data_IF_223248470198
#
_entry.id   IF_223248470198
#
_cell.length_a   1.000
_cell.length_b   1.000
_cell.length_c   1.000
_cell.angle_alpha   90.00
_cell.angle_beta   90.00
_cell.angle_gamma   90.00
#
_symmetry.space_group_name_H-M   'P 1'
#
loop_
_entity.id
_entity.type
_entity.pdbx_description
1 polymer ?
#
# COMPACT_ATOMS: atom_id res chain seq x y z
N UNK A 1 -29.46 -8.57 33.97
CA UNK A 1 -29.26 -7.37 33.45
C UNK A 1 -27.34 -7.20 33.39
N UNK A 2 -27.19 -6.93 34.34
CA UNK A 2 -25.73 -6.54 35.10
C UNK A 2 -24.56 -8.07 33.98
N UNK A 3 -24.99 -9.09 34.16
CA UNK A 3 -24.20 -10.34 33.08
C UNK A 3 -24.48 -9.70 31.67
N UNK A 4 -25.23 -9.84 31.21
CA UNK A 4 -25.78 -9.07 29.51
C UNK A 4 -24.83 -8.31 29.00
N UNK A 5 -24.93 -6.56 29.90
CA UNK A 5 -24.17 -5.46 30.02
C UNK A 5 -22.96 -5.69 29.74
N UNK A 6 -22.37 -6.84 30.90
CA UNK A 6 -20.53 -7.00 30.84
C UNK A 6 -20.45 -7.77 29.86
N UNK A 7 -21.08 -8.63 29.34
CA UNK A 7 -20.01 -9.07 28.28
C UNK A 7 -20.84 -8.60 26.81
N UNK A 8 -21.73 -7.42 26.66
CA UNK A 8 -22.10 -6.92 25.58
C UNK A 8 -20.82 -5.81 25.72
N UNK A 9 -20.32 -5.21 26.72
CA UNK A 9 -19.48 -4.05 26.84
C UNK A 9 -18.14 -4.83 26.85
N UNK A 10 -17.86 -5.97 27.06
CA UNK A 10 -16.76 -7.17 26.35
C UNK A 10 -16.56 -7.74 25.06
N UNK A 11 -17.36 -7.69 24.07
CA UNK A 11 -17.58 -7.71 22.50
C UNK A 11 -18.00 -6.69 21.72
N UNK A 12 -18.22 -5.70 22.16
CA UNK A 12 -18.44 -4.41 21.31
C UNK A 12 -17.25 -4.08 20.42
N UNK A 13 -15.85 -4.50 20.26
CA UNK A 13 -15.17 -3.91 19.52
C UNK A 13 -14.55 -5.01 18.92
N UNK A 14 -15.46 -6.21 19.12
CA UNK A 14 -14.84 -7.80 17.78
C UNK A 14 -16.51 -7.74 17.25
N UNK A 15 -17.34 -7.65 18.08
CA UNK A 15 -18.63 -8.31 17.30
C UNK A 15 -19.80 -6.94 17.38
N UNK A 16 -19.65 -5.82 17.13
CA UNK A 16 -20.49 -4.40 17.55
C UNK A 16 -22.27 -5.13 17.41
N UNK A 17 -22.44 -6.03 16.23
CA UNK A 17 -24.02 -6.62 15.91
C UNK A 17 -24.24 -7.14 17.27
N UNK A 18 -24.00 -8.20 17.90
CA UNK A 18 -24.19 -9.29 19.18
C UNK A 18 -24.33 -7.89 20.21
N UNK A 19 -23.02 -6.85 20.21
CA UNK A 19 -22.79 -5.97 21.51
C UNK A 19 -24.44 -5.51 21.36
N UNK A 20 -24.86 -5.08 20.26
CA UNK A 20 -25.56 -3.84 20.51
C UNK A 20 -27.25 -4.73 20.46
N UNK A 21 -27.42 -6.38 20.31
CA UNK A 21 -28.18 -7.05 20.91
C UNK A 21 -28.51 -6.79 22.08
N UNK A 22 -27.44 -7.21 22.99
CA UNK A 22 -27.38 -7.49 24.38
C UNK A 22 -27.67 -6.46 25.23
N UNK A 23 -27.22 -4.82 24.42
CA UNK A 23 -27.71 -3.52 25.17
C UNK A 23 -29.13 -2.98 24.87
N UNK A 24 -29.89 -4.02 23.70
CA UNK A 24 -31.27 -3.49 23.32
C UNK A 24 -32.02 -4.44 24.53
N UNK A 25 -31.49 -5.48 24.77
CA UNK A 25 -32.31 -6.52 25.62
C UNK A 25 -32.39 -6.04 26.81
N UNK A 26 -30.99 -5.21 27.55
CA UNK A 26 -31.03 -4.39 28.89
C UNK A 26 -31.56 -3.26 28.89
N UNK A 27 -31.96 -3.13 27.73
CA UNK A 27 -32.73 -1.24 27.54
C UNK A 27 -34.16 -1.83 28.28
N UNK A 28 -34.55 -2.80 27.30
CA UNK A 28 -36.29 -3.52 27.24
C UNK A 28 -36.31 -3.79 28.66
N UNK A 29 -35.31 -4.43 29.55
CA UNK A 29 -35.58 -5.14 30.69
C UNK A 29 -35.81 -3.96 32.07
N UNK A 30 -35.15 -2.96 31.61
CA UNK A 30 -34.54 -2.07 32.36
C UNK A 30 -36.45 -0.98 32.59
N UNK A 31 -36.98 -0.81 31.51
CA UNK A 31 -37.67 -0.63 30.76
C UNK A 31 -39.07 -1.18 31.55
N UNK A 32 -38.79 -2.46 31.39
CA UNK A 32 -40.08 -3.81 31.97
C UNK A 32 -39.90 -3.16 33.52
N UNK A 33 -38.22 -3.10 34.47
CA UNK A 33 -38.60 -2.95 35.81
C UNK A 33 -39.20 -1.51 36.30
N UNK A 34 -39.29 -0.69 35.34
CA UNK A 34 -39.81 0.46 36.05
C UNK A 34 -41.45 1.17 35.21
N UNK A 35 -41.76 0.30 34.47
CA UNK A 35 -43.13 0.98 33.51
C UNK A 35 -44.07 -0.27 34.09
N UNK A 36 -43.19 -1.30 34.69
CA UNK A 36 -44.15 -2.91 34.61
C UNK A 36 -44.40 -3.49 33.30
N UNK A 37 -44.33 -2.34 31.71
CA UNK A 37 -45.29 -2.09 30.38
C UNK A 37 -44.15 -2.81 29.31
N UNK A 38 -42.95 -3.49 29.60
CA UNK A 38 -42.19 -3.68 28.93
C UNK A 38 -42.14 -4.26 27.79
N UNK A 39 -43.29 -4.87 27.61
CA UNK A 39 -43.61 -6.00 26.50
C UNK A 39 -43.67 -4.92 24.99
N UNK A 40 -44.82 -4.04 25.52
CA UNK A 40 -45.17 -2.78 24.40
C UNK A 40 -44.49 -2.30 23.99
N UNK A 41 -42.87 -2.16 24.23
CA UNK A 41 -41.97 -1.66 24.07
C UNK A 41 -41.02 -2.44 23.51
N UNK A 42 -40.97 -3.67 22.84
CA UNK A 42 -40.38 -4.82 22.47
C UNK A 42 -39.69 -4.28 21.19
N UNK A 43 -41.40 -4.30 20.41
CA UNK A 43 -41.52 -3.90 19.01
C UNK A 43 -40.55 -2.87 18.63
N UNK A 44 -41.18 -1.23 18.73
CA UNK A 44 -40.52 -0.18 19.03
C UNK A 44 -39.20 -0.12 19.08
N UNK A 45 -38.18 -0.75 19.94
CA UNK A 45 -37.02 -0.37 20.12
C UNK A 45 -36.53 -1.60 19.36
N UNK A 46 -36.88 -2.53 18.69
CA UNK A 46 -36.41 -3.36 17.76
C UNK A 46 -36.22 -2.54 16.46
N UNK A 47 -37.10 -1.74 15.60
CA UNK A 47 -37.52 -0.84 14.83
C UNK A 47 -36.25 0.29 15.00
N UNK A 48 -35.94 0.72 16.28
CA UNK A 48 -35.07 1.70 16.52
C UNK A 48 -33.93 1.14 16.45
N UNK A 49 -33.47 -0.45 16.85
CA UNK A 49 -32.20 -0.60 16.47
C UNK A 49 -32.15 -1.02 14.86
N UNK A 50 -33.15 -1.04 14.48
CA UNK A 50 -32.50 -2.17 12.70
C UNK A 50 -32.57 -0.22 12.32
N UNK A 51 -33.43 0.40 12.50
CA UNK A 51 -32.92 1.69 12.02
C UNK A 51 -31.68 2.47 12.22
N UNK A 52 -31.30 2.29 13.34
CA UNK A 52 -29.96 2.66 14.16
C UNK A 52 -28.46 1.69 12.95
N UNK A 53 -28.82 0.48 13.29
CA UNK A 53 -27.77 -0.40 12.33
C UNK A 53 -27.69 0.52 11.11
N UNK A 54 -28.96 0.11 10.07
CA UNK A 54 -29.14 1.00 9.05
C UNK A 54 -28.00 2.21 8.90
N UNK A 55 -28.38 3.75 9.38
CA UNK A 55 -28.06 4.24 9.73
C UNK A 55 -26.47 4.47 9.76
N UNK A 56 -25.62 3.89 11.30
CA UNK A 56 -24.55 3.31 10.75
C UNK A 56 -23.45 2.65 10.21
N UNK A 57 -24.42 1.56 9.03
CA UNK A 57 -23.90 0.75 8.03
C UNK A 57 -23.53 1.80 6.74
N UNK A 58 -24.71 2.96 6.71
CA UNK A 58 -24.79 3.72 5.60
C UNK A 58 -23.98 4.85 5.63
N UNK A 59 -23.85 5.39 7.03
CA UNK A 59 -23.06 6.21 7.49
C UNK A 59 -21.44 5.77 7.39
N UNK A 60 -21.28 4.44 7.12
CA UNK A 60 -20.34 3.82 7.20
C UNK A 60 -19.71 3.70 5.68
N UNK A 61 -20.26 3.37 4.61
CA UNK A 61 -20.07 3.61 3.48
C UNK A 61 -20.40 4.79 2.97
N UNK A 62 -20.94 5.80 3.54
CA UNK A 62 -20.90 6.85 3.09
C UNK A 62 -20.03 8.18 3.41
N UNK A 63 -20.04 8.30 4.68
CA UNK A 63 -18.76 9.29 5.38
C UNK A 63 -17.26 8.79 5.12
N UNK A 64 -17.00 7.42 4.88
CA UNK A 64 -15.66 6.67 4.66
C UNK A 64 -15.41 6.40 2.91
N UNK A 65 -15.87 7.15 2.23
CA UNK A 65 -15.55 6.83 0.65
C UNK A 65 -13.99 6.55 -0.02
N UNK A 66 -13.16 6.50 1.40
CA UNK A 66 -11.27 6.56 0.90
C UNK A 66 -11.01 5.23 1.12
N UNK A 67 -11.72 4.07 0.13
CA UNK A 67 -11.51 3.06 -0.13
C UNK A 67 -9.74 3.23 -0.31
N UNK A 68 -8.72 2.72 0.03
CA UNK A 68 -7.22 3.09 0.27
C UNK A 68 -6.83 1.82 -0.86
N UNK A 69 -7.43 0.64 -1.25
CA UNK A 69 -7.17 0.19 -2.01
C UNK A 69 -7.38 0.52 -3.56
N UNK A 70 -8.02 1.79 -3.87
CA UNK A 70 -8.15 2.89 -5.17
C UNK A 70 -7.24 3.50 -5.07
N UNK A 71 -6.07 3.83 -3.87
CA UNK A 71 -4.94 4.63 -3.75
C UNK A 71 -3.27 3.48 -4.15
N UNK A 72 -3.49 2.33 -3.55
CA UNK A 72 -2.61 1.59 -4.09
C UNK A 72 -1.98 1.37 -4.92
N UNK A 73 -2.41 1.81 -5.77
CA UNK A 73 -1.48 1.82 -7.53
C UNK A 73 -0.79 3.18 -7.36
N UNK A 74 -1.39 4.53 -7.27
CA UNK A 74 -0.77 5.51 -6.81
C UNK A 74 0.33 6.16 -6.22
N UNK A 75 0.05 4.93 -4.64
CA UNK A 75 1.36 5.37 -3.54
C UNK A 75 1.90 3.70 -4.03
N UNK A 76 1.92 3.25 -4.69
CA UNK A 76 3.12 2.39 -5.62
C UNK A 76 3.94 3.29 -6.40
N UNK A 77 3.22 3.97 -7.21
CA UNK A 77 3.97 4.97 -8.46
C UNK A 77 4.85 5.59 -7.76
N UNK A 78 4.08 6.89 -6.70
CA UNK A 78 4.85 7.32 -5.58
C UNK A 78 5.73 6.89 -5.17
N UNK A 79 5.78 5.65 -4.77
CA UNK A 79 7.33 5.02 -4.66
C UNK A 79 8.37 4.77 -5.33
N UNK A 80 7.88 4.60 -6.20
CA UNK A 80 8.97 3.97 -7.30
C UNK A 80 9.21 5.43 -7.66
N UNK A 81 8.50 6.48 -7.62
CA UNK A 81 9.33 7.96 -8.55
C UNK A 81 10.33 8.20 -7.51
N UNK A 82 9.95 8.40 -5.85
CA UNK A 82 10.46 8.61 -4.97
C UNK A 82 12.09 7.76 -5.15
N UNK A 83 12.17 6.68 -5.17
CA UNK A 83 13.28 5.59 -5.55
C UNK A 83 14.21 6.07 -6.66
N UNK A 84 13.50 6.50 -7.77
CA UNK A 84 14.57 6.69 -9.10
C UNK A 84 14.66 8.19 -8.30
N UNK A 85 14.21 9.17 -8.08
CA UNK A 85 14.80 10.41 -7.44
C UNK A 85 16.04 10.37 -6.31
N UNK A 86 16.07 9.06 -5.38
CA UNK A 86 17.05 8.85 -5.01
C UNK A 86 18.14 8.11 -5.76
N UNK A 87 18.01 7.07 -6.43
CA UNK A 87 19.15 6.79 -7.00
C UNK A 87 19.95 7.93 -8.24
N UNK A 88 19.03 8.62 -8.80
CA UNK A 88 19.73 9.41 -9.70
C UNK A 88 20.42 10.60 -8.59
N UNK A 89 20.15 11.43 -7.26
CA UNK A 89 20.82 11.92 -6.26
C UNK A 89 21.95 11.03 -6.32
N UNK A 90 22.05 10.17 -5.89
CA UNK A 90 22.79 9.00 -5.16
C UNK A 90 24.41 8.75 -5.90
N UNK A 91 24.00 8.95 -7.50
CA UNK A 91 24.59 8.56 -8.55
C UNK A 91 25.10 10.24 -9.36
N UNK A 92 24.35 11.27 -8.42
CA UNK A 92 25.12 12.22 -9.16
C UNK A 92 26.43 12.60 -8.90
N UNK A 93 27.39 13.50 -9.80
CA UNK A 93 28.71 14.22 -9.63
C UNK A 93 28.89 14.27 -8.52
N UNK A 94 28.18 15.64 -7.58
CA UNK A 94 28.57 15.89 -6.18
C UNK A 94 27.09 15.50 -5.23
N UNK A 95 26.58 14.49 -4.21
CA UNK A 95 25.93 14.02 -3.38
C UNK A 95 25.92 14.98 -2.03
N UNK A 96 25.20 15.90 -2.51
CA UNK A 96 25.21 16.84 -0.84
C UNK A 96 24.67 16.21 -0.09
N UNK A 97 25.22 16.74 1.19
CA UNK A 97 24.64 15.70 2.62
C UNK A 97 23.07 16.09 2.63
N UNK A 98 22.44 17.35 2.46
CA UNK A 98 21.41 17.87 2.65
C UNK A 98 20.29 17.17 1.74
N UNK A 99 20.45 17.71 0.09
CA UNK A 99 19.37 17.11 -0.67
C UNK A 99 19.20 15.42 -0.06
N UNK A 100 20.53 14.69 -0.38
CA UNK A 100 20.70 13.00 0.23
C UNK A 100 19.59 12.85 1.70
N UNK A 101 19.67 13.66 2.57
CA UNK A 101 19.30 12.89 3.86
C UNK A 101 17.69 13.71 3.57
N UNK A 102 16.84 14.29 2.89
CA UNK A 102 15.64 14.59 2.22
C UNK A 102 15.01 13.60 1.77
N UNK A 103 16.04 13.03 0.41
CA UNK A 103 15.40 12.20 -0.29
C UNK A 103 15.27 10.95 0.14
N UNK A 104 16.34 10.79 1.31
CA UNK A 104 16.25 9.10 2.09
C UNK A 104 14.86 9.59 2.89
N UNK A 105 14.93 10.69 3.55
CA UNK A 105 13.15 11.18 4.54
C UNK A 105 12.34 10.42 3.11
N UNK A 106 11.99 10.72 2.15
CA UNK A 106 10.75 10.76 0.84
C UNK A 106 10.73 9.38 0.29
N UNK A 107 11.43 8.49 0.58
CA UNK A 107 11.80 7.30 0.45
C UNK A 107 11.18 6.52 1.18
N UNK A 108 11.37 6.79 2.42
CA UNK A 108 10.74 6.08 3.28
C UNK A 108 9.38 6.57 3.77
N UNK A 109 9.27 7.93 3.20
CA UNK A 109 8.04 8.14 3.54
C UNK A 109 6.63 7.82 2.89
N UNK A 110 7.20 7.44 1.40
CA UNK A 110 6.10 6.74 0.24
C UNK A 110 6.30 5.51 0.43
N UNK A 111 7.52 4.46 0.92
CA UNK A 111 7.18 3.37 1.09
C UNK A 111 6.06 3.41 2.47
N UNK A 112 6.35 4.07 3.64
CA UNK A 112 5.51 3.57 4.94
C UNK A 112 3.95 4.18 3.86
N UNK A 113 3.79 5.56 3.20
CA UNK A 113 2.23 5.56 2.98
C UNK A 113 1.73 4.14 1.88
N UNK A 114 2.42 3.63 1.19
CA UNK A 114 1.76 2.48 0.38
C UNK A 114 1.74 1.38 1.76
N UNK A 115 2.38 0.77 2.22
CA UNK A 115 2.43 -0.24 3.80
C UNK A 115 0.98 0.31 4.15
N UNK A 116 1.00 1.42 4.88
CA UNK A 116 -0.22 1.84 5.47
C UNK A 116 -1.44 1.67 4.61
N UNK A 117 -1.26 2.37 3.39
CA UNK A 117 -2.27 2.08 2.35
C UNK A 117 -3.12 0.59 2.38
N UNK A 118 -1.76 -0.27 2.15
CA UNK A 118 -2.27 -1.41 1.88
C UNK A 118 -2.69 -2.24 3.97
N UNK A 119 -2.18 -2.22 4.92
CA UNK A 119 -2.94 -2.65 5.62
C UNK A 119 -4.38 -2.58 6.14
N UNK A 120 -4.40 -1.08 5.61
CA UNK A 120 -5.91 -1.06 5.39
C UNK A 120 -6.67 -1.21 4.27
N UNK A 121 -6.54 -1.74 3.26
CA UNK A 121 -6.96 -2.42 2.31
C UNK A 121 -7.28 -3.94 2.82
N UNK A 122 -6.27 -4.63 3.51
CA UNK A 122 -6.63 -5.67 4.00
C UNK A 122 -7.90 -5.81 4.94
N UNK A 123 -7.86 -4.41 5.71
CA UNK A 123 -9.06 -4.75 6.47
C UNK A 123 -10.78 -4.12 5.57
N UNK A 124 -10.49 -4.04 4.12
CA UNK A 124 -12.15 -3.52 3.54
C UNK A 124 -12.61 -4.99 3.22
N UNK A 125 -14.13 -4.62 3.39
CA UNK A 125 -14.84 -5.90 3.48
C UNK A 125 -15.13 -5.74 1.69
N UNK A 126 -14.99 -7.00 1.03
CA UNK A 126 -15.31 -7.33 -0.27
C UNK A 126 -13.91 -7.50 -1.47
N UNK A 127 -12.76 -7.18 -0.80
CA UNK A 127 -12.12 -7.00 -1.87
C UNK A 127 -10.67 -8.25 -2.17
N UNK A 128 -10.26 -8.33 -3.19
CA UNK A 128 -9.66 -9.58 -3.56
C UNK A 128 -9.16 -9.72 -2.96
N UNK A 129 -9.03 -10.71 -2.04
CA UNK A 129 -7.51 -11.63 -1.10
C UNK A 129 -6.63 -12.21 -2.14
N UNK A 130 -6.41 -12.55 -3.06
CA UNK A 130 -5.36 -12.86 -4.08
C UNK A 130 -4.88 -11.48 -4.49
N UNK A 131 -5.09 -11.07 -4.47
CA UNK A 131 -4.40 -9.39 -5.22
C UNK A 131 -3.98 -8.59 -3.89
N UNK A 132 -4.20 -8.53 -2.92
CA UNK A 132 -3.81 -8.01 -1.91
C UNK A 132 -2.32 -9.25 -0.83
N UNK A 133 -2.19 -10.48 -1.43
CA UNK A 133 -1.42 -11.43 -0.97
C UNK A 133 -0.04 -10.55 -2.21
N UNK A 134 -0.43 -10.94 -3.64
CA UNK A 134 0.62 -10.66 -4.08
C UNK A 134 0.93 -8.94 -4.09
N UNK A 135 0.34 -7.89 -3.70
CA UNK A 135 0.60 -7.20 -2.83
C UNK A 135 1.48 -6.53 -1.84
N UNK A 136 0.99 -7.87 -1.05
CA UNK A 136 2.26 -8.17 0.26
C UNK A 136 3.38 -8.08 -0.37
N UNK A 137 3.48 -8.97 -1.14
CA UNK A 137 5.16 -9.33 -1.70
C UNK A 137 5.21 -8.27 -2.26
N UNK A 138 4.99 -7.63 -3.18
CA UNK A 138 5.33 -6.25 -4.24
C UNK A 138 5.87 -5.24 -3.26
N UNK A 139 4.86 -5.00 -1.83
CA UNK A 139 4.95 -3.87 -0.94
C UNK A 139 6.68 -4.53 -0.53
N UNK A 140 6.57 -6.00 0.25
CA UNK A 140 8.16 -6.68 0.67
C UNK A 140 9.10 -5.82 -0.28
N UNK A 141 9.20 -6.27 -1.45
CA UNK A 141 10.18 -6.08 -2.20
C UNK A 141 10.66 -4.49 -2.46
N UNK A 142 9.53 -3.43 -2.07
CA UNK A 142 9.73 -2.19 -2.06
C UNK A 142 10.42 -2.04 -0.46
N UNK A 143 10.03 -2.30 0.35
CA UNK A 143 11.10 -2.41 1.56
C UNK A 143 12.43 -2.95 1.48
N UNK A 144 12.67 -3.93 0.72
CA UNK A 144 14.40 -3.64 0.35
C UNK A 144 15.01 -2.95 -0.43
N UNK A 145 14.19 -2.25 -1.90
CA UNK A 145 14.60 -1.26 -2.07
C UNK A 145 15.06 -0.38 -1.25
N UNK A 146 13.87 0.17 -0.30
CA UNK A 146 14.28 0.99 0.89
C UNK A 146 15.75 1.29 1.16
N UNK A 147 15.66 -0.37 1.76
CA UNK A 147 17.00 -0.71 2.55
C UNK A 147 18.09 -0.89 1.45
N UNK A 148 18.51 -0.65 0.71
CA UNK A 148 19.84 -0.70 -0.02
C UNK A 148 20.24 1.45 -0.59
N UNK A 149 18.75 1.42 -0.93
CA UNK A 149 18.88 3.08 -0.86
C UNK A 149 19.22 3.74 0.17
N UNK A 150 19.04 3.22 1.22
CA UNK A 150 19.34 3.82 2.53
C UNK A 150 21.33 3.54 2.48
N UNK A 151 21.61 2.28 2.51
CA UNK A 151 22.84 1.72 2.32
C UNK A 151 23.11 2.83 1.75
N UNK A 152 23.39 2.41 0.48
CA UNK A 152 23.65 3.45 -0.78
C UNK A 152 23.91 4.80 -0.57
N UNK A 153 23.14 5.68 0.21
CA UNK A 153 23.10 6.80 0.85
C UNK A 153 24.81 7.17 1.97
N UNK A 154 24.82 6.43 2.36
CA UNK A 154 25.48 6.10 3.65
C UNK A 154 26.67 5.69 2.76
N UNK A 155 27.16 5.13 1.43
CA UNK A 155 28.41 5.03 0.70
C UNK A 155 28.54 5.85 -0.01
N UNK A 156 27.33 6.79 -0.92
CA UNK A 156 27.64 8.19 -0.97
C UNK A 156 28.36 9.50 -0.69
N UNK A 157 27.78 9.46 0.70
CA UNK A 157 28.71 10.22 1.58
C UNK A 157 29.88 10.04 2.03
N UNK A 158 30.65 8.79 2.50
CA UNK A 158 31.60 8.33 2.03
C UNK A 158 32.52 8.43 0.83
N UNK A 159 32.37 9.07 -0.03
CA UNK A 159 33.38 9.38 -1.10
C UNK A 159 33.66 8.30 -1.84
N UNK A 160 32.48 6.98 -1.52
CA UNK A 160 33.07 5.59 -2.42
C UNK A 160 31.88 5.76 -3.86
N UNK A 161 33.19 6.41 -4.69
CA UNK A 161 32.43 6.89 -5.89
C UNK A 161 32.62 5.76 -7.12
N UNK A 162 31.94 5.21 -8.14
CA UNK A 162 31.74 4.95 -9.28
C UNK A 162 32.67 5.52 -10.44
N UNK A 163 33.06 5.04 -11.17
CA UNK A 163 33.72 5.91 -12.57
C UNK A 163 32.47 6.67 -13.04
N UNK A 164 32.14 7.32 -14.00
CA UNK A 164 31.35 9.09 -14.17
C UNK A 164 30.41 7.66 -15.33
N UNK A 165 31.15 7.10 -16.18
CA UNK A 165 30.59 5.90 -16.80
C UNK A 165 29.91 4.80 -16.37
N UNK A 166 30.46 4.21 -15.11
CA UNK A 166 29.67 3.21 -14.82
C UNK A 166 28.46 3.75 -13.88
N UNK A 167 28.34 4.61 -13.36
CA UNK A 167 27.51 5.50 -12.31
C UNK A 167 26.40 5.63 -13.27
N UNK A 168 26.67 6.32 -14.83
CA UNK A 168 25.52 6.40 -15.84
C UNK A 168 24.82 5.16 -16.16
N UNK A 169 25.84 4.50 -16.05
CA UNK A 169 25.19 3.06 -17.22
C UNK A 169 24.17 2.12 -15.90
N UNK A 170 24.59 2.41 -14.66
CA UNK A 170 23.85 2.07 -13.33
C UNK A 170 22.48 2.93 -13.70
N UNK A 171 22.45 4.08 -13.49
CA UNK A 171 21.61 5.23 -13.72
C UNK A 171 20.68 4.63 -14.80
N UNK A 172 21.11 4.59 -16.07
CA UNK A 172 20.04 4.02 -16.74
C UNK A 172 19.63 2.99 -17.32
N UNK A 173 20.19 1.86 -15.97
CA UNK A 173 19.47 1.11 -15.89
C UNK A 173 18.69 0.63 -14.94
N UNK A 174 18.45 1.10 -13.94
CA UNK A 174 17.58 1.69 -12.75
C UNK A 174 16.82 2.45 -13.33
N UNK A 175 16.66 3.66 -14.11
CA UNK A 175 15.49 4.45 -14.75
C UNK A 175 15.03 3.59 -15.58
N UNK A 176 15.33 2.57 -16.57
CA UNK A 176 14.08 1.69 -17.52
C UNK A 176 14.07 0.68 -16.61
N UNK A 177 14.52 -0.33 -15.59
CA UNK A 177 13.54 -0.86 -14.97
C UNK A 177 12.26 -0.72 -13.88
N UNK A 178 12.22 1.22 -13.32
CA UNK A 178 11.60 1.65 -12.62
C UNK A 178 10.27 1.96 -13.79
N UNK A 179 11.11 3.01 -14.82
CA UNK A 179 9.68 2.71 -15.72
C UNK A 179 9.10 1.97 -16.37
N UNK A 180 9.76 0.81 -16.65
CA UNK A 180 8.84 -0.48 -16.73
C UNK A 180 7.75 -0.70 -15.37
N UNK A 181 8.42 -0.81 -14.82
CA UNK A 181 7.28 -1.25 -13.34
C UNK A 181 6.29 -0.15 -13.31
N UNK A 182 6.66 1.45 -13.30
CA UNK A 182 5.60 2.54 -13.37
C UNK A 182 4.19 2.32 -14.58
N UNK A 183 4.91 2.08 -16.07
CA UNK A 183 4.32 1.86 -17.10
C UNK A 183 3.67 0.60 -17.08
N UNK A 184 3.73 -0.66 -16.08
CA UNK A 184 2.84 -1.68 -16.05
C UNK A 184 1.77 -1.56 -14.93
N UNK A 185 1.96 -0.29 -14.10
CA UNK A 185 1.22 0.05 -13.25
C UNK A 185 0.00 0.65 -13.53
N UNK A 186 0.58 1.27 -14.86
CA UNK A 186 -0.67 2.16 -15.44
C UNK A 186 -1.37 1.90 -16.50
N UNK A 187 -0.66 1.10 -17.09
CA UNK A 187 -1.62 -0.13 -17.89
C UNK A 187 -1.45 -1.68 -17.78
N UNK A 188 -3.00 -1.20 -17.59
CA UNK A 188 -3.64 -3.00 -17.46
C UNK A 188 -3.53 -4.26 -18.89
N UNK A 189 -3.53 -4.13 -19.60
CA UNK A 189 -3.16 -4.67 -21.18
C UNK A 189 -1.86 -5.18 -21.44
N UNK A 190 -1.44 -6.42 -22.22
CA UNK A 190 -0.07 -6.61 -21.81
C UNK A 190 0.37 -5.29 -23.05
N UNK A 191 1.18 -4.57 -22.64
CA UNK A 191 1.78 -3.55 -23.91
C UNK A 191 2.97 -4.60 -23.94
N UNK A 192 2.85 -4.85 -25.71
CA UNK A 192 3.60 -5.42 -26.42
C UNK A 192 4.85 -5.05 -26.66
N UNK A 193 5.20 -4.57 -25.34
CA UNK A 193 7.11 -4.49 -25.41
C UNK A 193 7.86 -5.63 -24.90
N UNK A 194 7.99 -5.84 -25.68
CA UNK A 194 9.00 -7.76 -26.15
C UNK A 194 9.71 -7.68 -24.33
N UNK A 195 9.42 -8.50 -23.32
CA UNK A 195 9.99 -9.17 -22.51
C UNK A 195 11.73 -9.12 -22.76
N UNK A 196 12.09 -8.26 -22.71
CA UNK A 196 13.45 -7.93 -22.68
C UNK A 196 14.24 -8.29 -21.24
N UNK A 197 14.64 -9.42 -21.41
CA UNK A 197 14.92 -9.99 -19.28
C UNK A 197 15.86 -8.65 -18.95
N UNK A 198 15.77 -8.43 -17.79
CA UNK A 198 16.78 -7.24 -17.37
C UNK A 198 18.06 -8.41 -16.84
N UNK A 199 17.71 -9.34 -16.77
CA UNK A 199 19.16 -10.37 -16.13
C UNK A 199 20.11 -10.53 -17.10
N UNK A 200 19.52 -10.55 -18.61
CA UNK A 200 20.48 -10.18 -19.69
C UNK A 200 21.66 -9.27 -19.81
N UNK A 201 21.05 -7.75 -19.13
CA UNK A 201 21.44 -6.76 -19.10
C UNK A 201 21.97 -6.37 -17.98
N UNK A 202 21.60 -7.10 -16.62
CA UNK A 202 22.54 -7.17 -15.78
C UNK A 202 24.18 -7.75 -15.69
N UNK A 203 23.57 -9.24 -16.33
CA UNK A 203 24.81 -10.27 -16.31
C UNK A 203 25.89 -9.31 -17.23
N UNK A 204 25.65 -8.80 -18.36
CA UNK A 204 26.36 -8.10 -19.29
C UNK A 204 27.29 -7.06 -18.36
N UNK A 205 26.37 -6.24 -17.22
CA UNK A 205 27.34 -5.33 -16.76
C UNK A 205 28.53 -5.98 -15.97
N UNK A 206 28.68 -7.08 -15.49
CA UNK A 206 29.93 -7.72 -14.83
C UNK A 206 30.86 -8.29 -15.58
N UNK A 207 32.29 -7.04 -15.45
CA UNK A 207 33.59 -8.01 -16.00
C UNK A 207 34.64 -8.19 -14.54
N UNK A 208 34.18 -7.98 -13.42
CA UNK A 208 35.39 -8.38 -12.63
C UNK A 208 34.65 -8.27 -11.11
N UNK A 209 35.12 -7.70 -9.79
CA UNK A 209 35.17 -7.86 -8.94
C UNK A 209 34.16 -6.63 -8.07
N UNK A 210 32.87 -6.80 -7.96
CA UNK A 210 31.58 -5.72 -8.13
C UNK A 210 32.21 -4.52 -6.31
N UNK A 211 32.16 -3.27 -6.69
CA UNK A 211 32.32 -3.00 -5.07
C UNK A 211 30.94 -2.66 -4.48
N UNK A 212 31.24 -2.50 -3.72
CA UNK A 212 29.70 -2.43 -2.02
C UNK A 212 28.62 -2.08 -3.10
N UNK A 213 28.67 -0.77 -3.63
CA UNK A 213 27.72 0.41 -4.19
C UNK A 213 27.44 -0.53 -5.41
N UNK A 214 28.02 -1.33 -6.41
CA UNK A 214 27.83 -2.18 -7.26
C UNK A 214 26.66 -2.95 -6.92
N UNK A 215 26.83 -3.77 -5.84
CA UNK A 215 26.36 -4.82 -5.23
C UNK A 215 24.84 -4.20 -4.59
N UNK A 216 24.71 -3.85 -4.28
CA UNK A 216 23.70 -2.70 -4.16
C UNK A 216 22.78 -2.44 -4.93
N UNK A 217 22.91 -1.62 -5.89
CA UNK A 217 22.48 -1.44 -7.45
C UNK A 217 21.81 -2.82 -8.00
N UNK A 218 23.24 -3.74 -7.99
CA UNK A 218 22.60 -4.92 -8.96
C UNK A 218 21.21 -5.68 -8.31
N UNK A 219 21.31 -5.69 -6.64
CA UNK A 219 19.97 -6.50 -5.99
C UNK A 219 19.12 -5.65 -6.65
N UNK A 220 19.04 -4.06 -5.98
CA UNK A 220 18.13 -2.74 -6.42
C UNK A 220 17.41 -3.39 -8.20
N UNK A 221 18.23 -3.37 -9.36
CA UNK A 221 17.77 -4.15 -10.15
C UNK A 221 16.71 -5.38 -10.23
N UNK A 222 17.43 -6.51 -9.36
CA UNK A 222 16.66 -7.23 -8.87
C UNK A 222 15.43 -7.54 -8.36
N UNK A 223 15.54 -6.29 -7.46
CA UNK A 223 14.28 -6.27 -6.76
C UNK A 223 12.66 -5.67 -7.63
N UNK A 224 13.48 -5.07 -8.49
CA UNK A 224 12.89 -3.91 -9.47
C UNK A 224 12.07 -5.29 -10.41
N UNK A 225 12.79 -6.27 -10.89
CA UNK A 225 12.30 -7.68 -11.88
C UNK A 225 11.70 -8.04 -11.23
N UNK A 226 11.62 -8.88 -10.09
CA UNK A 226 10.71 -9.37 -9.30
C UNK A 226 9.41 -8.56 -8.87
N UNK A 227 9.53 -7.12 -8.79
CA UNK A 227 7.96 -6.41 -8.35
C UNK A 227 7.45 -6.16 -10.07
N UNK A 228 8.25 -6.04 -11.04
CA UNK A 228 7.88 -6.11 -11.91
C UNK A 228 6.93 -7.32 -12.87
N UNK A 229 7.69 -8.64 -12.25
CA UNK A 229 6.79 -10.04 -12.64
C UNK A 229 5.36 -9.96 -11.83
N UNK A 230 5.66 -9.79 -10.52
CA UNK A 230 4.77 -9.65 -9.48
C UNK A 230 3.13 -8.74 -10.35
N UNK A 231 3.82 -7.43 -10.66
CA UNK A 231 3.06 -6.73 -11.34
C UNK A 231 2.32 -7.16 -12.70
N UNK A 232 2.79 -8.21 -13.54
CA UNK A 232 2.43 -8.50 -14.29
C UNK A 232 1.19 -9.79 -13.82
N UNK A 233 1.57 -10.24 -12.75
CA UNK A 233 0.12 -11.22 -12.87
C UNK A 233 -0.97 -10.60 -11.88
N UNK A 234 -0.71 -10.08 -10.67
CA UNK A 234 -1.19 -9.27 -9.86
C UNK A 234 -2.60 -8.56 -10.47
N UNK A 235 -1.88 -7.88 -10.67
CA UNK A 235 -2.61 -6.53 -11.16
C UNK A 235 -3.86 -7.12 -12.53
N UNK A 236 -3.54 -8.33 -12.74
CA UNK A 236 -4.94 -8.65 -13.93
C UNK A 236 -5.75 -9.30 -13.35
N UNK A 237 -5.52 -9.54 -11.69
CA UNK A 237 -7.09 -10.06 -11.05
C UNK A 237 -7.53 -8.91 -10.17
N UNK A 238 -7.51 -7.91 -11.00
CA UNK A 238 -8.25 -6.66 -10.04
C UNK A 238 -9.55 -6.82 -10.32
N UNK A 239 -10.32 -6.43 -8.83
CA UNK A 239 -11.56 -6.59 -8.88
C UNK A 239 -12.22 -4.84 -9.58
N UNK A 240 -13.05 -5.42 -10.78
CA UNK A 240 -13.87 -4.46 -11.67
C UNK A 240 -14.69 -3.89 -10.51
N UNK A 241 -15.01 -4.27 -9.68
CA UNK A 241 -16.55 -3.81 -9.01
C UNK A 241 -16.30 -2.85 -8.62
N UNK A 242 -17.04 -1.90 -8.42
CA UNK A 242 -16.85 -0.30 -7.69
C UNK A 242 -17.39 1.08 -8.56
N UNK A 243 -18.36 2.10 -8.39
CA UNK A 243 -19.25 2.91 -8.94
C UNK A 243 -17.64 3.74 -9.52
N UNK A 244 -16.42 3.95 -8.94
CA UNK A 244 -15.33 4.84 -8.61
C UNK A 244 -14.24 4.50 -9.06
N UNK A 245 -14.02 3.60 -10.22
CA UNK A 245 -13.08 2.78 -11.14
C UNK A 245 -12.66 3.81 -12.10
N UNK A 246 -11.85 5.20 -11.57
CA UNK A 246 -11.35 6.17 -12.80
C UNK A 246 -10.06 5.02 -13.62
N UNK A 247 -10.33 4.48 -14.71
CA UNK A 247 -8.99 3.33 -15.65
C UNK A 247 -7.85 4.62 -15.89
N UNK A 248 -8.34 6.00 -15.83
CA UNK A 248 -6.82 6.58 -15.86
C UNK A 248 -6.43 7.49 -14.58
N UNK A 249 -5.19 7.11 -14.13
CA UNK A 249 -4.78 8.44 -12.75
C UNK A 249 -4.54 9.72 -14.14
N UNK A 250 -5.86 10.60 -13.48
CA UNK A 250 -6.34 11.61 -14.24
C UNK A 250 -5.24 12.56 -12.72
N UNK A 251 -4.49 13.05 -13.34
CA UNK A 251 -3.93 14.52 -12.25
C UNK A 251 -5.25 15.35 -11.96
N UNK A 252 -5.48 15.63 -10.91
CA UNK A 252 -5.89 16.45 -10.47
C UNK A 252 -4.99 17.65 -9.87
N UNK A 253 -4.22 18.35 -11.08
CA UNK A 253 -3.53 19.49 -10.73
C UNK A 253 -4.48 20.90 -11.55
N UNK A 254 -5.25 21.44 -10.39
CA UNK A 254 -5.87 22.46 -10.26
C UNK A 254 -5.38 23.42 -9.31
#
# INVERSE_FOLDING_TARGET
MLIITLVSYLTIRKNYGWATVGFTVTAVYTLQLLTLNGEQFIVPRFIDTVIGCLIAFGGMVWLWPQWQSGLLRKNAHDALEADQEAIRLILSNDPQPTPLAYQRMRVNQAHNTLFNSLNQAMQEPGFNTHYLEDMKLWVTHSQFIVEHVNAMTTLAREHTMLTPDLAQRYLESCEIALQRCQQRLEYDAPGGSGDVNILESSEMLSHGPLSTLEQHLQRVLGHLNTMHTISSVAWRQRPHHGIWLSRRLRDMKG
#
